data_IF_662050671411
#
_entry.id   IF_662050671411
#
_cell.length_a   1.000
_cell.length_b   1.000
_cell.length_c   1.000
_cell.angle_alpha   90.00
_cell.angle_beta   90.00
_cell.angle_gamma   90.00
#
_symmetry.space_group_name_H-M   'P 1'
#
loop_
_entity.id
_entity.type
_entity.pdbx_description
1 polymer ?
#
# COMPACT_ATOMS: atom_id res chain seq x y z
N UNK A 1 -7.99 8.85 -20.14
CA UNK A 1 -8.27 9.38 -18.58
C UNK A 1 -6.83 8.64 -17.44
N UNK A 2 -6.52 10.34 -16.89
CA UNK A 2 -5.31 10.14 -16.36
C UNK A 2 -5.79 10.08 -14.59
N UNK A 3 -5.27 8.97 -13.90
CA UNK A 3 -6.02 8.56 -12.65
C UNK A 3 -4.87 9.45 -12.38
N UNK A 4 -5.08 10.12 -10.53
CA UNK A 4 -5.15 11.47 -9.91
C UNK A 4 -4.29 10.32 -8.62
N UNK A 5 -3.86 10.67 -7.40
CA UNK A 5 -3.11 10.18 -6.23
C UNK A 5 -4.43 10.44 -5.64
N UNK A 6 -5.35 11.40 -5.83
CA UNK A 6 -6.47 11.77 -4.77
C UNK A 6 -7.67 10.21 -4.70
N UNK A 7 -7.57 9.71 -6.06
CA UNK A 7 -8.60 8.71 -6.67
C UNK A 7 -8.50 7.69 -6.12
N UNK A 8 -6.91 7.58 -6.26
CA UNK A 8 -6.03 6.23 -5.60
C UNK A 8 -6.63 6.37 -4.04
N UNK A 9 -6.09 7.49 -2.93
CA UNK A 9 -6.19 7.10 -1.66
C UNK A 9 -7.57 6.97 -1.57
N UNK A 10 -8.71 7.57 -2.15
CA UNK A 10 -9.96 7.27 -1.91
C UNK A 10 -10.30 5.56 -2.23
N UNK A 11 -10.25 5.16 -3.36
CA UNK A 11 -10.39 3.79 -3.17
C UNK A 11 -9.70 3.09 -2.23
N UNK A 12 -8.45 3.58 -1.58
CA UNK A 12 -7.66 2.67 -0.63
C UNK A 12 -8.56 3.14 0.76
N UNK A 13 -9.27 4.47 1.20
CA UNK A 13 -9.91 4.35 2.29
C UNK A 13 -10.89 3.11 2.86
N UNK A 14 -11.34 3.38 1.08
CA UNK A 14 -12.44 2.28 1.57
C UNK A 14 -12.83 1.04 1.83
N UNK A 15 -11.33 0.42 1.82
CA UNK A 15 -10.40 -0.73 2.17
C UNK A 15 -9.94 -0.91 3.70
N UNK A 16 -9.11 0.28 3.50
CA UNK A 16 -8.39 0.59 5.10
C UNK A 16 -9.95 0.75 6.05
N UNK A 17 -11.12 1.43 5.84
CA UNK A 17 -11.61 1.64 6.69
C UNK A 17 -12.68 0.32 7.66
N UNK A 18 -12.34 -0.60 6.24
CA UNK A 18 -12.81 -2.18 6.44
C UNK A 18 -11.84 -3.28 7.30
N UNK A 19 -10.48 -2.87 7.83
CA UNK A 19 -9.71 -3.66 8.56
C UNK A 19 -10.01 -3.39 10.23
N UNK A 20 -10.33 -4.41 10.15
CA UNK A 20 -10.44 -5.12 11.84
C UNK A 20 -9.77 -4.39 12.35
N UNK A 21 -10.03 -3.93 13.71
CA UNK A 21 -9.03 -3.13 14.85
C UNK A 21 -8.74 -4.08 15.51
N UNK A 22 -7.45 -4.29 16.18
CA UNK A 22 -6.79 -5.07 17.36
C UNK A 22 -7.05 -4.25 18.05
N UNK A 23 -7.56 -5.06 19.49
CA UNK A 23 -7.08 -4.52 20.72
C UNK A 23 -5.98 -4.66 21.54
N UNK A 24 -5.62 -3.77 22.23
CA UNK A 24 -3.91 -3.79 22.43
C UNK A 24 -3.96 -3.85 24.20
N UNK A 25 -2.94 -4.43 24.42
CA UNK A 25 -3.03 -4.57 26.18
C UNK A 25 -3.28 -2.85 26.89
N UNK A 26 -4.33 -2.92 27.38
CA UNK A 26 -5.06 -1.71 27.81
C UNK A 26 -5.97 -1.28 27.31
N UNK A 27 -7.02 -2.28 26.57
CA UNK A 27 -7.83 -1.93 25.93
C UNK A 27 -8.39 -1.19 25.20
N UNK A 28 -7.89 -0.07 24.66
CA UNK A 28 -7.39 0.74 23.25
C UNK A 28 -7.91 -0.40 22.03
N UNK A 29 -8.57 0.22 21.62
CA UNK A 29 -8.53 -0.56 19.69
C UNK A 29 -7.65 0.42 18.75
N UNK A 30 -6.81 -0.26 18.11
CA UNK A 30 -6.11 0.13 17.19
C UNK A 30 -6.51 -0.27 15.29
N UNK A 31 -6.34 0.66 14.76
CA UNK A 31 -6.50 -0.01 13.45
C UNK A 31 -5.08 -0.49 12.66
N UNK A 32 -4.90 -1.77 12.69
CA UNK A 32 -4.11 -2.61 11.84
C UNK A 32 -3.44 -2.24 10.66
N UNK A 33 -2.14 -2.08 10.60
CA UNK A 33 -1.19 -1.35 8.95
C UNK A 33 -1.45 -2.52 7.84
N UNK A 34 -2.03 -2.64 6.55
CA UNK A 34 -1.36 -3.19 5.77
C UNK A 34 -0.40 -2.98 5.12
N UNK A 35 0.45 -3.27 4.10
CA UNK A 35 1.34 -3.14 3.06
C UNK A 35 0.23 -2.60 1.77
N UNK A 36 1.22 -2.19 0.62
CA UNK A 36 0.32 -1.54 -0.10
C UNK A 36 0.21 -2.84 -1.43
N UNK A 37 0.81 -4.17 -1.03
CA UNK A 37 0.78 -5.20 -1.74
C UNK A 37 -0.85 -6.27 -0.99
N UNK A 38 -1.16 -6.06 -0.10
CA UNK A 38 -2.14 -6.20 0.92
C UNK A 38 -3.27 -5.49 0.52
N UNK A 39 -3.58 -4.14 0.26
CA UNK A 39 -4.21 -3.08 0.16
C UNK A 39 -4.45 -3.48 -1.59
N UNK A 40 -3.88 -3.65 -2.15
CA UNK A 40 -4.21 -3.77 -3.86
C UNK A 40 -4.67 -5.39 -3.99
N UNK A 41 -4.43 -6.56 -3.22
CA UNK A 41 -5.29 -7.47 -3.08
C UNK A 41 -6.46 -7.38 -3.01
N UNK A 42 -6.74 -6.60 -1.47
CA UNK A 42 -8.17 -6.42 -0.96
C UNK A 42 -9.36 -5.28 -1.68
N UNK A 43 -8.06 -4.53 -2.55
CA UNK A 43 -9.15 -3.69 -3.56
C UNK A 43 -9.31 -4.60 -4.91
N UNK A 44 -8.81 -5.74 -5.55
CA UNK A 44 -8.92 -6.72 -6.20
C UNK A 44 -10.10 -7.55 -5.83
N UNK A 45 -10.01 -7.93 -4.99
CA UNK A 45 -11.07 -8.95 -4.39
C UNK A 45 -12.70 -8.00 -4.37
N UNK A 46 -12.29 -6.36 -3.65
CA UNK A 46 -13.60 -5.73 -3.63
C UNK A 46 -14.29 -5.30 -5.32
N UNK A 47 -13.35 -6.21 -6.40
CA UNK A 47 -13.68 -5.43 -7.86
C UNK A 47 -13.69 -4.01 -7.90
N UNK A 48 -12.90 -3.26 -6.77
CA UNK A 48 -12.57 -1.33 -7.35
C UNK A 48 -12.17 -1.51 -8.78
N UNK A 49 -12.79 -0.21 -9.49
CA UNK A 49 -12.47 0.10 -10.37
C UNK A 49 -10.83 0.82 -10.57
N UNK A 50 -10.33 1.21 -9.72
CA UNK A 50 -9.04 1.60 -9.69
C UNK A 50 -8.02 0.30 -9.96
N UNK A 51 -8.21 -0.79 -9.91
CA UNK A 51 -7.48 -2.31 -10.22
C UNK A 51 -7.43 -2.02 -11.70
N UNK A 52 -8.20 -1.61 -12.41
CA UNK A 52 -8.26 -1.90 -13.93
C UNK A 52 -7.35 -0.46 -14.70
N UNK A 53 -7.65 0.13 -14.09
CA UNK A 53 -6.77 1.85 -14.13
C UNK A 53 -5.69 1.70 -14.15
N UNK A 54 -5.16 1.06 -12.77
CA UNK A 54 -3.65 1.04 -12.44
C UNK A 54 -3.49 -0.03 -12.81
N UNK A 55 -3.87 -1.26 -13.53
CA UNK A 55 -3.36 -2.28 -14.34
C UNK A 55 -3.03 -1.49 -15.54
N UNK A 56 -3.96 -1.27 -16.67
CA UNK A 56 -4.01 -0.09 -17.74
C UNK A 56 -2.50 0.38 -18.31
N UNK A 57 -2.14 1.03 -17.30
CA UNK A 57 -1.85 2.66 -17.02
C UNK A 57 -0.14 1.93 -17.14
N UNK A 58 -0.01 1.01 -15.55
CA UNK A 58 1.22 0.59 -15.24
C UNK A 58 1.42 -1.02 -15.21
N UNK A 59 1.01 -2.04 -15.86
CA UNK A 59 0.99 -2.97 -16.22
C UNK A 59 0.60 -3.66 -15.14
N UNK A 60 0.56 -4.95 -15.17
CA UNK A 60 0.80 -5.91 -13.59
C UNK A 60 1.32 -6.77 -13.03
N UNK A 61 2.84 -6.31 -13.55
CA UNK A 61 4.10 -6.22 -12.61
C UNK A 61 3.66 -5.55 -11.16
N UNK A 62 4.00 -6.98 -9.97
CA UNK A 62 4.07 -6.74 -8.78
C UNK A 62 5.27 -6.64 -8.26
N UNK A 63 6.65 -6.85 -8.55
CA UNK A 63 7.69 -6.85 -8.54
C UNK A 63 8.75 -6.35 -8.47
N UNK A 64 10.35 -6.39 -7.48
CA UNK A 64 11.43 -5.27 -8.28
C UNK A 64 12.09 -6.19 -9.46
N UNK A 65 11.99 -5.60 -10.30
CA UNK A 65 12.69 -5.68 -11.28
C UNK A 65 12.72 -4.87 -12.24
N UNK A 66 13.50 -3.57 -11.59
CA UNK A 66 13.40 -2.39 -11.79
C UNK A 66 13.81 -1.68 -13.37
N UNK A 67 12.88 -1.69 -14.44
CA UNK A 67 12.84 -0.65 -15.85
C UNK A 67 11.67 -0.79 -15.95
N UNK A 68 12.11 0.93 -15.69
CA UNK A 68 10.82 1.86 -16.03
C UNK A 68 9.06 1.34 -16.22
N UNK A 69 8.88 0.17 -15.13
CA UNK A 69 6.94 -0.14 -15.24
C UNK A 69 7.16 -0.26 -13.69
N UNK A 70 6.96 0.39 -12.50
CA UNK A 70 6.27 0.60 -11.50
C UNK A 70 4.82 0.08 -11.03
N UNK A 71 4.67 -1.15 -10.84
CA UNK A 71 3.24 -1.57 -10.57
C UNK A 71 2.02 -0.88 -9.56
N UNK A 72 1.25 -1.97 -10.43
CA UNK A 72 -0.10 -1.08 -9.18
C UNK A 72 0.36 -0.96 -7.94
N UNK A 73 0.90 -1.81 -7.03
CA UNK A 73 0.81 -1.85 -5.63
C UNK A 73 1.93 -0.71 -5.01
N UNK A 74 3.05 -0.84 -5.91
CA UNK A 74 4.04 0.74 -6.01
C UNK A 74 3.40 1.67 -6.03
N UNK A 75 2.28 2.05 -6.80
CA UNK A 75 1.89 3.24 -6.85
C UNK A 75 0.43 3.59 -5.95
N UNK A 76 0.02 2.80 -5.56
CA UNK A 76 -0.85 2.70 -4.19
C UNK A 76 0.63 2.83 -2.72
N UNK A 77 1.45 2.14 -2.59
CA UNK A 77 2.26 2.65 -1.63
C UNK A 77 2.45 4.51 -1.98
N UNK A 78 3.18 5.09 -3.11
CA UNK A 78 3.33 6.36 -3.59
C UNK A 78 2.06 7.34 -2.95
N UNK A 79 1.47 7.24 -3.52
CA UNK A 79 -0.05 7.61 -3.62
C UNK A 79 -0.44 7.52 -1.61
N UNK A 80 -0.15 7.06 -1.01
CA UNK A 80 -0.71 6.79 0.24
C UNK A 80 0.68 7.06 0.75
N UNK A 81 1.84 7.31 0.58
CA UNK A 81 3.07 7.68 1.66
C UNK A 81 2.45 9.22 1.64
N UNK A 82 2.48 10.10 0.17
CA UNK A 82 1.66 11.62 0.50
C UNK A 82 0.76 12.01 0.55
N UNK A 83 -0.03 11.01 0.96
CA UNK A 83 -1.52 11.67 1.82
C UNK A 83 -1.17 11.75 3.47
N UNK A 84 -1.98 13.31 3.81
CA UNK A 84 -2.01 13.58 4.84
C UNK A 84 -3.64 12.81 5.60
N UNK A 85 -4.06 11.90 4.75
CA UNK A 85 -5.34 11.28 5.66
C UNK A 85 -4.11 9.82 5.96
N UNK A 86 -3.77 9.52 5.60
CA UNK A 86 -2.93 8.17 6.39
C UNK A 86 -1.99 8.41 7.12
N UNK A 87 -1.53 7.35 7.67
CA UNK A 87 -0.27 7.26 9.19
C UNK A 87 0.69 5.87 8.13
N UNK A 88 1.21 6.07 7.86
CA UNK A 88 2.72 5.16 6.98
C UNK A 88 3.54 5.62 7.90
N UNK A 89 4.42 4.25 8.50
CA UNK A 89 5.73 3.45 9.08
C UNK A 89 6.14 3.21 7.61
N UNK A 90 7.54 3.38 7.84
CA UNK A 90 8.32 2.80 6.76
C UNK A 90 9.09 1.60 7.57
N UNK A 91 9.29 0.61 7.16
CA UNK A 91 10.19 -0.52 8.09
C UNK A 91 11.63 -0.09 7.03
N UNK A 92 12.51 -0.35 7.66
CA UNK A 92 14.02 0.47 6.94
C UNK A 92 14.18 -0.92 6.61
N UNK A 93 14.34 -1.35 5.76
CA UNK A 93 14.89 -2.83 5.43
C UNK A 93 16.86 -2.52 4.84
N UNK A 94 16.92 -1.59 4.89
CA UNK A 94 18.49 -1.62 4.76
C UNK A 94 19.54 -2.26 5.59
N UNK A 95 18.64 -1.79 6.58
CA UNK A 95 19.17 -2.98 7.66
C UNK A 95 18.87 -4.49 7.75
N UNK A 96 17.97 -5.07 6.63
CA UNK A 96 17.41 -6.31 6.73
C UNK A 96 18.77 -7.39 5.85
N UNK A 97 19.46 -7.70 6.51
CA UNK A 97 20.29 -9.12 6.24
C UNK A 97 20.04 -10.18 6.27
N UNK A 98 18.77 -10.35 5.28
CA UNK A 98 18.47 -11.61 4.66
C UNK A 98 19.13 -13.11 4.07
N UNK A 99 19.44 -13.81 3.98
CA UNK A 99 20.00 -14.74 3.20
C UNK A 99 19.57 -15.17 1.50
N UNK A 100 20.23 -14.43 0.63
CA UNK A 100 19.66 -14.47 -0.69
C UNK A 100 18.29 -13.36 -0.82
N UNK A 101 18.36 -12.17 -0.09
CA UNK A 101 17.62 -11.10 -0.26
C UNK A 101 18.63 -9.95 -0.19
N UNK A 102 18.50 -9.51 -1.43
CA UNK A 102 19.67 -8.19 -1.13
C UNK A 102 18.67 -6.76 -0.42
N UNK A 103 18.95 -6.27 0.37
CA UNK A 103 18.25 -4.90 0.70
C UNK A 103 17.75 -3.64 -0.27
N UNK A 104 16.57 -3.34 -0.06
CA UNK A 104 16.27 -3.03 -1.38
C UNK A 104 16.53 -1.69 -1.77
N UNK A 105 16.83 -1.11 -0.34
CA UNK A 105 17.37 0.39 -0.80
C UNK A 105 15.98 1.13 -0.53
N UNK A 106 15.06 0.73 -0.36
CA UNK A 106 13.74 1.39 -0.55
C UNK A 106 12.57 1.35 1.08
N UNK A 107 12.40 2.20 1.46
CA UNK A 107 11.79 1.56 2.82
C UNK A 107 10.37 0.71 2.59
N UNK A 108 10.12 -0.29 3.10
CA UNK A 108 8.53 -1.07 3.07
C UNK A 108 7.75 0.14 3.49
N UNK A 109 6.56 0.52 3.06
CA UNK A 109 5.36 1.25 3.63
C UNK A 109 4.48 0.40 4.49
N UNK A 110 4.31 0.93 5.64
CA UNK A 110 2.95 -0.01 6.64
C UNK A 110 1.59 1.50 6.65
N UNK A 111 0.76 1.13 6.32
CA UNK A 111 -0.54 2.19 6.21
C UNK A 111 -1.74 2.01 6.79
N UNK A 112 -1.89 2.72 7.58
CA UNK A 112 -3.36 2.54 8.23
C UNK A 112 -4.47 3.94 8.16
N UNK A 113 -5.27 4.21 7.82
CA UNK A 113 -6.31 5.61 8.44
C UNK A 113 -5.56 6.33 9.42
N UNK A 114 -5.40 7.45 9.51
CA UNK A 114 -5.18 8.24 10.40
C UNK A 114 -6.81 8.32 11.48
N UNK A 115 -6.45 8.35 12.66
CA UNK A 115 -7.47 8.28 13.55
C UNK A 115 -7.81 9.82 14.42
#
# INVERSE_FOLDING_TARGET
>A
MSITEKEIVQSCMRVLSKVRKRKRRGGNHERLFLTAYQIWLLLQKEQDPICEVLEKKYGRAVGKGGGAYVGPAQRIGVALGASDEIETYHLDVRELSLPGITPSGTSCGLYRMRE
#
